data_IF_247617323985
#
_entry.id   IF_247617323985
#
_cell.length_a   1.000
_cell.length_b   1.000
_cell.length_c   1.000
_cell.angle_alpha   90.00
_cell.angle_beta   90.00
_cell.angle_gamma   90.00
#
_symmetry.space_group_name_H-M   'P 1'
#
loop_
_entity.id
_entity.type
_entity.pdbx_description
1 polymer ?
#
# COMPACT_ATOMS: atom_id res chain seq x y z
N UNK A 1 -9.73 4.60 2.57
CA UNK A 1 -9.08 3.34 1.39
C UNK A 1 -7.90 2.28 1.97
N UNK A 2 -6.98 2.95 2.54
CA UNK A 2 -6.10 1.97 3.65
C UNK A 2 -6.64 1.29 4.88
N UNK A 3 -7.36 2.81 5.19
CA UNK A 3 -8.07 2.05 6.91
C UNK A 3 -9.44 1.41 5.93
N UNK A 4 -9.95 1.28 5.24
CA UNK A 4 -10.87 0.46 5.34
C UNK A 4 -10.26 -1.17 4.40
N UNK A 5 -9.37 -0.95 3.65
CA UNK A 5 -8.96 -2.20 3.79
C UNK A 5 -8.18 -3.13 4.72
N UNK A 6 -7.91 -2.67 6.26
CA UNK A 6 -7.60 -2.89 7.13
C UNK A 6 -8.62 -3.23 7.98
N UNK A 7 -9.76 -2.62 7.99
CA UNK A 7 -11.27 -3.19 8.70
C UNK A 7 -11.62 -4.16 7.71
N UNK A 8 -12.03 -4.10 7.17
CA UNK A 8 -12.82 -5.32 6.05
C UNK A 8 -11.79 -6.08 5.19
N UNK A 9 -10.42 -6.33 5.47
CA UNK A 9 -9.24 -7.21 5.06
C UNK A 9 -8.36 -7.28 6.20
N UNK A 10 -8.80 -7.49 6.79
CA UNK A 10 -7.59 -7.19 7.79
C UNK A 10 -6.91 -8.74 8.43
N UNK A 11 -8.15 -9.25 8.83
CA UNK A 11 -7.77 -11.09 8.97
C UNK A 11 -6.79 -11.58 7.46
N UNK A 12 -7.41 -11.01 6.19
CA UNK A 12 -6.42 -11.84 5.15
C UNK A 12 -5.11 -11.05 5.36
N UNK A 13 -5.16 -9.71 5.24
CA UNK A 13 -3.33 -9.23 5.04
C UNK A 13 -2.46 -9.99 6.18
N UNK A 14 -3.06 -10.23 7.80
CA UNK A 14 -2.39 -10.97 8.65
C UNK A 14 -2.34 -11.95 8.21
N UNK A 15 -2.98 -13.00 7.68
CA UNK A 15 -3.11 -14.56 6.81
C UNK A 15 -1.88 -14.13 5.98
N UNK A 16 -1.74 -13.11 5.48
CA UNK A 16 -0.75 -13.01 4.11
C UNK A 16 0.86 -13.00 4.69
N UNK A 17 0.72 -12.51 6.15
CA UNK A 17 2.19 -11.79 6.90
C UNK A 17 2.07 -13.45 7.48
N UNK A 18 1.44 -13.86 8.25
CA UNK A 18 1.92 -15.14 9.00
C UNK A 18 2.52 -16.13 7.49
N UNK A 19 1.52 -16.58 6.76
CA UNK A 19 1.69 -17.54 5.71
C UNK A 19 3.37 -17.46 4.55
N UNK A 20 3.48 -15.76 4.02
CA UNK A 20 4.00 -15.28 3.60
C UNK A 20 5.82 -15.09 4.06
N UNK A 21 5.38 -14.85 5.22
CA UNK A 21 6.78 -14.49 5.60
C UNK A 21 7.06 -14.73 6.91
N UNK A 22 6.22 -15.46 7.37
CA UNK A 22 6.59 -16.46 8.95
C UNK A 22 6.63 -15.79 9.68
N UNK A 23 5.40 -14.63 10.25
CA UNK A 23 5.46 -13.54 11.06
C UNK A 23 4.35 -14.73 11.92
N UNK A 24 4.80 -14.52 13.33
CA UNK A 24 3.68 -15.12 14.45
C UNK A 24 2.18 -13.98 14.22
N UNK A 25 1.34 -14.26 14.79
CA UNK A 25 0.09 -13.59 14.70
C UNK A 25 0.12 -11.96 15.28
N UNK A 26 0.67 -11.83 16.67
CA UNK A 26 0.94 -10.85 17.13
C UNK A 26 2.27 -10.24 16.78
N UNK A 27 2.94 -10.72 15.74
CA UNK A 27 4.37 -9.48 15.36
C UNK A 27 3.17 -9.21 13.70
N UNK A 28 2.78 -10.15 13.27
CA UNK A 28 1.85 -9.73 11.85
C UNK A 28 0.99 -8.17 12.32
N UNK A 29 0.03 -8.53 13.55
CA UNK A 29 -0.34 -7.43 14.03
C UNK A 29 0.14 -5.71 14.40
N UNK A 30 1.13 -6.00 15.08
CA UNK A 30 2.14 -4.84 15.02
C UNK A 30 2.43 -4.29 14.11
N UNK A 31 2.54 -5.21 13.23
CA UNK A 31 3.66 -4.85 11.30
C UNK A 31 2.71 -4.28 10.60
N UNK A 32 1.36 -4.82 10.67
CA UNK A 32 0.59 -4.54 9.73
C UNK A 32 0.17 -2.77 9.37
N UNK A 33 -0.55 -2.12 10.73
CA UNK A 33 -0.47 -0.79 10.36
C UNK A 33 0.30 -0.23 9.83
N UNK A 34 1.90 0.12 10.18
CA UNK A 34 2.68 0.93 10.07
C UNK A 34 3.11 0.41 8.40
N UNK A 35 3.41 -0.70 8.34
CA UNK A 35 3.67 -1.21 6.89
C UNK A 35 2.97 -0.75 6.03
N UNK A 36 1.16 -0.99 6.14
CA UNK A 36 -0.21 -0.44 5.22
C UNK A 36 0.25 1.26 5.52
N UNK A 37 0.15 1.80 6.03
CA UNK A 37 0.96 3.49 6.13
C UNK A 37 1.72 3.84 5.37
N UNK A 38 2.76 2.94 5.27
CA UNK A 38 4.07 2.88 4.35
C UNK A 38 4.01 3.13 2.94
N UNK A 39 3.26 2.38 2.79
CA UNK A 39 2.93 0.96 1.23
C UNK A 39 1.62 2.63 1.02
N UNK A 40 1.03 3.02 1.49
CA UNK A 40 0.06 3.99 1.32
C UNK A 40 0.86 5.45 0.99
N UNK A 41 1.74 5.78 1.31
CA UNK A 41 2.41 6.94 0.94
C UNK A 41 3.44 6.70 0.55
N UNK A 42 3.95 5.64 0.05
CA UNK A 42 4.69 5.40 -1.00
C UNK A 42 4.01 5.38 -2.54
N UNK A 43 2.74 4.87 -2.16
CA UNK A 43 2.25 5.26 -3.30
C UNK A 43 1.22 6.74 -3.69
N UNK A 44 1.16 7.02 -2.92
CA UNK A 44 0.57 8.87 -2.73
C UNK A 44 1.66 9.68 -3.59
N UNK A 45 3.26 9.39 -2.60
CA UNK A 45 4.38 9.96 -3.53
C UNK A 45 4.34 10.19 -4.86
N UNK A 46 3.64 8.96 -5.60
CA UNK A 46 4.12 9.20 -7.00
C UNK A 46 5.62 8.71 -7.38
N UNK A 47 5.57 8.35 -8.56
CA UNK A 47 6.97 7.87 -9.51
C UNK A 47 7.29 6.20 -9.21
N UNK A 48 5.95 5.58 -8.95
CA UNK A 48 6.17 4.08 -9.29
C UNK A 48 4.99 3.79 -10.39
N UNK A 49 5.93 2.89 -11.14
CA UNK A 49 4.80 2.17 -12.35
C UNK A 49 3.89 1.65 -11.59
N UNK A 50 2.33 1.84 -11.79
CA UNK A 50 1.61 0.93 -11.14
C UNK A 50 1.20 0.05 -12.30
N UNK A 51 1.26 0.02 -13.00
CA UNK A 51 1.04 -0.77 -14.00
C UNK A 51 1.93 -2.30 -13.85
N UNK A 52 3.52 -2.08 -14.06
CA UNK A 52 4.68 -2.82 -13.46
C UNK A 52 3.46 -3.50 -11.47
N UNK A 53 3.34 -2.55 -11.50
CA UNK A 53 3.16 -2.95 -9.50
C UNK A 53 2.16 -3.94 -9.49
N UNK A 54 0.87 -3.59 -10.46
CA UNK A 54 -0.04 -4.55 -10.68
C UNK A 54 -0.03 -5.57 -11.33
N UNK A 55 1.43 -5.59 -12.56
CA UNK A 55 1.77 -7.04 -13.50
C UNK A 55 2.14 -7.87 -12.32
N UNK A 56 2.78 -7.32 -11.24
CA UNK A 56 3.47 -8.37 -10.90
C UNK A 56 5.38 -8.30 -10.90
N UNK A 57 5.25 -7.15 -11.52
CA UNK A 57 6.97 -6.77 -11.81
C UNK A 57 7.42 -6.45 -10.54
N UNK A 58 8.64 -7.28 -10.51
CA UNK A 58 9.78 -6.74 -9.29
C UNK A 58 10.57 -5.62 -9.19
N UNK A 59 10.14 -5.00 -10.47
CA UNK A 59 10.67 -3.62 -10.46
C UNK A 59 10.12 -2.73 -9.65
N UNK A 60 8.92 -2.81 -10.03
CA UNK A 60 8.18 -1.80 -9.12
C UNK A 60 8.03 -1.95 -7.09
N UNK A 61 7.42 -3.11 -6.90
CA UNK A 61 7.64 -3.51 -5.99
C UNK A 61 9.01 -3.50 -5.09
N UNK A 62 10.09 -3.41 -5.86
CA UNK A 62 11.54 -2.85 -5.42
C UNK A 62 11.82 -1.33 -5.23
N UNK A 63 11.08 -0.75 -6.08
CA UNK A 63 11.18 0.88 -6.04
C UNK A 63 10.32 0.99 -4.80
N UNK A 64 9.46 0.64 -4.99
CA UNK A 64 8.04 1.06 -3.44
C UNK A 64 8.79 0.77 -1.95
N UNK A 65 9.42 -0.67 -2.16
CA UNK A 65 10.65 -0.75 -0.92
C UNK A 65 11.11 0.47 -0.39
N UNK A 66 12.26 0.46 -1.61
CA UNK A 66 13.08 1.77 -1.65
C UNK A 66 12.67 2.81 -0.61
N UNK A 67 11.41 3.30 -0.49
CA UNK A 67 10.62 4.08 -0.38
C UNK A 67 10.05 4.01 0.79
N UNK A 68 9.91 3.22 1.30
CA UNK A 68 9.23 2.81 2.89
C UNK A 68 10.46 2.48 3.83
N UNK A 69 10.56 3.23 5.28
CA UNK A 69 11.82 3.19 6.09
C UNK A 69 11.11 2.16 6.72
N UNK A 70 11.81 0.89 6.42
CA UNK A 70 11.92 -0.29 6.96
C UNK A 70 12.35 -0.31 8.31
N UNK A 71 13.07 0.48 8.77
CA UNK A 71 13.78 0.11 10.09
C UNK A 71 12.73 0.26 11.42
N UNK A 72 11.89 1.42 11.35
CA UNK A 72 10.81 1.57 12.24
C UNK A 72 9.71 0.37 12.34
N UNK A 73 9.42 -0.13 11.11
CA UNK A 73 8.46 -0.75 10.79
C UNK A 73 9.07 -2.57 11.43
N UNK A 74 10.22 -2.64 11.06
CA UNK A 74 10.57 -3.92 11.58
C UNK A 74 10.82 -3.68 13.01
N UNK A 75 11.10 -2.55 13.70
CA UNK A 75 11.48 -2.77 15.33
C UNK A 75 10.19 -2.77 16.13
N UNK A 76 8.96 -2.26 15.08
CA UNK A 76 7.09 -2.06 15.97
C UNK A 76 6.89 -3.53 15.98
N UNK A 77 7.53 -4.09 15.07
CA UNK A 77 7.41 -5.67 15.11
C UNK A 77 8.29 -6.70 16.01
N UNK A 78 9.62 -5.90 16.42
CA UNK A 78 10.38 -7.24 16.78
C UNK A 78 11.15 -7.70 15.67
N UNK A 79 11.22 -7.25 14.46
CA UNK A 79 11.66 -8.35 13.20
C UNK A 79 12.83 -7.59 13.43
N UNK A 80 13.81 -8.43 12.10
CA UNK A 80 15.00 -7.85 11.61
C UNK A 80 14.47 -7.46 10.50
N UNK A 81 15.28 -6.69 9.16
CA UNK A 81 15.24 -5.80 8.25
C UNK A 81 14.71 -6.79 7.18
N UNK A 82 15.10 -8.02 7.30
CA UNK A 82 14.92 -9.46 6.12
C UNK A 82 13.86 -9.39 5.72
N UNK A 83 13.15 -10.09 7.70
CA UNK A 83 12.25 -10.51 7.47
C UNK A 83 10.87 -9.15 7.40
N UNK A 84 11.33 -7.98 7.89
CA UNK A 84 10.34 -7.03 7.67
C UNK A 84 10.37 -7.03 5.90
N UNK A 85 11.36 -6.70 5.28
CA UNK A 85 11.35 -6.28 3.70
C UNK A 85 10.18 -7.64 2.85
N UNK A 86 10.80 -9.20 3.41
CA UNK A 86 9.82 -9.96 2.51
C UNK A 86 8.53 -9.66 3.57
N UNK A 87 8.11 -9.70 4.41
CA UNK A 87 6.44 -9.35 5.18
C UNK A 87 6.13 -8.17 4.09
N UNK A 88 6.71 -7.01 4.07
CA UNK A 88 6.55 -5.88 3.63
C UNK A 88 5.99 -5.96 2.11
N UNK A 89 7.10 -6.94 1.25
CA UNK A 89 6.71 -7.63 0.11
C UNK A 89 5.56 -8.37 -0.38
N UNK A 90 5.77 -9.47 0.48
CA UNK A 90 3.98 -9.94 0.29
C UNK A 90 2.91 -9.44 0.98
N UNK A 91 2.65 -8.47 1.81
CA UNK A 91 1.93 -7.54 2.05
C UNK A 91 1.76 -6.78 1.00
N UNK A 92 2.66 -5.49 -0.35
CA UNK A 92 2.03 -5.37 -1.08
C UNK A 92 1.62 -5.80 -2.39
N UNK A 93 1.99 -7.18 -2.56
CA UNK A 93 1.38 -7.98 -3.12
C UNK A 93 -0.05 -8.16 -2.80
N UNK A 94 -0.46 -8.43 -2.11
CA UNK A 94 -1.93 -8.85 -1.04
C UNK A 94 -2.91 -7.73 -1.10
N UNK A 95 -2.21 -6.07 -0.90
CA UNK A 95 -3.03 -4.74 -0.69
C UNK A 95 -3.15 -4.39 -2.55
N UNK A 96 -1.93 -4.83 -3.29
CA UNK A 96 -2.53 -4.64 -4.90
C UNK A 96 -3.60 -5.21 -5.01
N UNK A 97 -3.27 -6.98 -5.43
CA UNK A 97 -4.81 -7.84 -5.31
C UNK A 97 -6.18 -7.05 -4.96
N UNK A 98 -6.16 -6.83 -3.59
CA UNK A 98 -7.15 -6.78 -3.10
C UNK A 98 -7.76 -5.28 -3.54
N UNK A 99 -7.39 -4.07 -3.25
CA UNK A 99 -6.64 -2.70 -4.39
C UNK A 99 -7.46 -3.20 -5.85
N UNK A 100 -6.81 -3.98 -6.69
CA UNK A 100 -7.35 -4.62 -7.77
C UNK A 100 -8.66 -5.10 -7.87
N UNK A 101 -9.25 -5.85 -7.21
CA UNK A 101 -10.17 -6.47 -6.96
C UNK A 101 -11.57 -5.54 -6.60
N UNK A 102 -11.08 -4.88 -5.54
CA UNK A 102 -12.02 -3.72 -5.05
C UNK A 102 -12.22 -2.46 -6.32
N UNK A 103 -11.02 -2.14 -6.81
CA UNK A 103 -11.39 -1.24 -8.37
C UNK A 103 -12.01 -1.28 -9.67
N UNK A 104 -12.42 -3.31 -9.48
CA UNK A 104 -12.84 -3.89 -10.78
C UNK A 104 -11.60 -4.33 -11.60
N UNK A 105 -10.41 -4.35 -10.94
CA UNK A 105 -9.29 -4.65 -11.88
C UNK A 105 -7.96 -3.81 -12.09
N UNK A 106 -6.96 -4.16 -12.66
CA UNK A 106 -5.91 -3.67 -12.88
C UNK A 106 -5.94 -2.45 -13.68
N UNK A 107 -7.17 -2.33 -14.62
CA UNK A 107 -7.69 -1.04 -15.48
C UNK A 107 -8.42 -0.32 -14.66
N UNK A 108 -9.40 -0.73 -13.86
CA UNK A 108 -9.64 0.13 -12.54
C UNK A 108 -9.32 0.76 -11.83
N UNK A 109 -8.20 -0.20 -10.66
CA UNK A 109 -7.38 0.66 -10.00
C UNK A 109 -6.48 1.49 -10.68
N UNK A 110 -5.77 1.57 -11.94
CA UNK A 110 -5.11 2.56 -13.05
C UNK A 110 -6.18 3.55 -13.08
N UNK A 111 -7.77 3.25 -13.43
CA UNK A 111 -8.06 4.87 -13.53
C UNK A 111 -8.66 5.35 -12.35
N UNK A 112 -8.28 5.23 -11.21
CA UNK A 112 -8.21 5.36 -9.79
C UNK A 112 -7.55 6.16 -9.22
N UNK A 113 -5.89 5.74 -9.55
CA UNK A 113 -4.82 6.28 -9.13
C UNK A 113 -3.98 6.97 -10.40
N UNK A 114 -4.55 6.43 -11.72
CA UNK A 114 -3.50 6.83 -12.84
C UNK A 114 -4.55 7.96 -13.73
N UNK A 115 -6.07 8.04 -13.74
CA UNK A 115 -6.66 9.27 -14.06
C UNK A 115 -6.10 10.43 -14.85
N UNK A 116 -5.34 9.92 -16.24
CA UNK A 116 -5.19 10.97 -16.88
C UNK A 116 -6.49 11.36 -18.07
N UNK A 117 -7.09 12.54 -17.60
CA UNK A 117 -8.33 12.83 -18.72
C UNK A 117 -8.50 13.63 -17.77
N UNK A 118 -8.35 14.80 -17.62
CA UNK A 118 -9.34 16.32 -17.57
C UNK A 118 -9.82 16.44 -15.25
N UNK A 119 -8.76 16.63 -14.58
CA UNK A 119 -8.93 17.05 -13.32
C UNK A 119 -9.65 16.36 -12.56
N UNK A 120 -8.69 15.20 -11.30
CA UNK A 120 -8.98 15.35 -10.17
C UNK A 120 -10.54 14.34 -9.94
N UNK A 121 -10.11 13.10 -10.62
CA UNK A 121 -11.34 12.00 -9.48
C UNK A 121 -10.50 11.37 -8.08
N UNK A 122 -11.31 11.60 -7.18
CA UNK A 122 -11.31 11.76 -5.79
C UNK A 122 -10.10 12.39 -5.24
N UNK A 123 -8.72 12.48 -5.51
CA UNK A 123 -7.72 12.88 -5.26
C UNK A 123 -7.91 14.65 -5.57
N UNK A 124 -8.15 14.93 -6.69
CA UNK A 124 -8.16 15.83 -6.93
C UNK A 124 -9.77 16.84 -6.32
N UNK A 125 -10.56 16.13 -6.32
CA UNK A 125 -12.02 16.68 -5.18
C UNK A 125 -11.44 17.08 -3.81
N UNK A 126 -10.77 15.85 -3.11
CA UNK A 126 -9.78 16.51 -1.78
C UNK A 126 -9.07 17.91 -1.82
N UNK A 127 -8.23 17.79 -3.13
CA UNK A 127 -7.46 19.07 -3.35
C UNK A 127 -7.93 20.14 -3.89
N UNK A 128 -9.39 20.27 -4.47
CA UNK A 128 -9.87 21.13 -4.65
C UNK A 128 -10.51 21.99 -3.54
N UNK A 129 -11.04 21.02 -2.82
CA UNK A 129 -11.98 21.36 -1.47
C UNK A 129 -10.62 21.87 -0.56
N UNK A 130 -9.57 21.40 -0.36
CA UNK A 130 -8.87 21.96 0.85
C UNK A 130 -7.99 23.61 0.00
N UNK A 131 -7.90 23.60 -1.62
CA UNK A 131 -7.27 24.51 -2.17
C UNK A 131 -8.84 25.62 -1.75
N UNK A 132 -9.94 25.09 -1.86
CA UNK A 132 -10.90 26.11 -1.69
C UNK A 132 -10.90 27.02 -0.12
N UNK A 133 -10.60 26.03 0.40
CA UNK A 133 -10.57 26.29 2.48
C UNK A 133 -9.37 27.39 2.43
N UNK A 134 -8.51 27.11 2.27
CA UNK A 134 -7.35 28.03 2.90
C UNK A 134 -6.53 28.10 1.57
N UNK A 135 -7.43 28.63 0.14
CA UNK A 135 -6.52 29.72 -0.66
C UNK A 135 -7.60 30.56 -0.56
N UNK A 136 -7.78 31.86 0.17
CA UNK A 136 -8.03 33.29 0.36
C UNK A 136 -9.32 33.53 0.09
#
# INVERSE_FOLDING_TARGET
MLEDLLKEHGGELVSSLTSGAGLAPDQAEKFLPPAVSGIGEALGSGGLDLSDLLGGGGGAVSALLEKIDIGPIAAAAGLDEERARKGLASLVSTVMSLLGNKAGGAEGLLSMLGGSGEAGGALGALGGMAGKLFGK
#
